data_IF_326824120383
#
_entry.id   IF_326824120383
#
_cell.length_a   1.000
_cell.length_b   1.000
_cell.length_c   1.000
_cell.angle_alpha   90.00
_cell.angle_beta   90.00
_cell.angle_gamma   90.00
#
_symmetry.space_group_name_H-M   'P 1'
#
loop_
_entity.id
_entity.type
_entity.pdbx_description
1 polymer ?
#
# COMPACT_ATOMS: atom_id res chain seq x y z
N UNK A 1 -9.76 -29.30 -6.21
CA UNK A 1 -8.19 -29.73 -5.63
C UNK A 1 -8.56 -27.86 -4.61
N UNK A 2 -8.66 -28.42 -3.11
CA UNK A 2 -8.96 -27.32 -1.95
C UNK A 2 -7.54 -27.03 -1.60
N UNK A 3 -7.72 -25.39 -1.99
CA UNK A 3 -6.24 -24.62 -1.58
C UNK A 3 -5.72 -25.15 -0.22
N UNK A 4 -4.70 -25.27 0.25
CA UNK A 4 -4.29 -25.17 1.43
C UNK A 4 -4.25 -23.31 2.31
N UNK A 5 -4.96 -23.29 2.77
CA UNK A 5 -4.70 -22.04 3.92
C UNK A 5 -3.90 -22.24 4.87
N UNK A 6 -2.30 -21.74 4.44
CA UNK A 6 -1.25 -21.49 5.46
C UNK A 6 -1.73 -20.60 6.68
N UNK A 7 -2.48 -20.91 7.48
CA UNK A 7 -2.64 -20.45 8.74
C UNK A 7 -1.53 -20.40 9.95
N UNK A 8 -0.31 -19.88 9.37
CA UNK A 8 0.93 -19.68 10.20
C UNK A 8 0.93 -19.01 11.81
N UNK A 9 0.38 -20.26 12.57
CA UNK A 9 0.24 -20.35 14.00
C UNK A 9 1.53 -20.71 14.52
N UNK A 10 2.95 -20.16 14.43
CA UNK A 10 3.93 -20.71 14.96
C UNK A 10 4.77 -19.84 16.06
N UNK A 11 4.82 -20.84 17.23
CA UNK A 11 5.41 -20.95 18.16
C UNK A 11 6.53 -21.83 18.09
N UNK A 12 8.05 -21.69 17.95
CA UNK A 12 9.33 -22.48 17.69
C UNK A 12 10.02 -21.98 16.77
N UNK A 13 11.10 -21.34 16.93
CA UNK A 13 12.02 -20.23 15.79
C UNK A 13 12.82 -21.42 15.09
N UNK A 14 13.22 -21.15 13.85
CA UNK A 14 14.20 -21.02 13.15
C UNK A 14 15.03 -20.12 12.85
N UNK A 15 16.23 -19.80 13.40
CA UNK A 15 17.40 -18.79 12.96
C UNK A 15 17.72 -18.82 11.42
N UNK A 16 17.08 -18.14 10.97
CA UNK A 16 17.79 -17.11 9.76
C UNK A 16 17.90 -15.74 10.98
N UNK A 17 19.48 -15.27 10.84
CA UNK A 17 19.16 -13.88 11.26
C UNK A 17 18.91 -13.08 9.92
N UNK A 18 17.67 -11.94 10.64
CA UNK A 18 17.38 -10.94 9.76
C UNK A 18 18.38 -9.96 9.49
N UNK A 19 18.38 -9.86 7.96
CA UNK A 19 19.59 -8.65 7.60
C UNK A 19 19.35 -7.63 8.41
N UNK A 20 20.02 -7.49 9.40
CA UNK A 20 20.14 -6.81 10.29
C UNK A 20 20.15 -5.16 9.78
N UNK A 21 19.32 -4.34 10.59
CA UNK A 21 19.43 -3.01 9.68
C UNK A 21 20.21 -1.84 10.25
N UNK A 22 21.03 -1.52 9.54
CA UNK A 22 22.12 -0.17 9.98
C UNK A 22 21.29 0.83 10.58
N UNK A 23 21.59 0.91 11.70
CA UNK A 23 21.57 2.15 12.55
C UNK A 23 21.98 3.27 11.92
N UNK A 24 22.61 3.66 11.13
CA UNK A 24 23.74 4.83 10.64
C UNK A 24 22.69 5.23 9.06
N UNK A 25 21.53 4.20 8.76
CA UNK A 25 21.02 4.61 7.58
C UNK A 25 21.25 6.07 7.01
N UNK A 26 21.86 6.50 6.21
CA UNK A 26 21.77 7.97 5.92
C UNK A 26 21.95 8.21 4.45
N UNK A 27 21.84 9.45 3.87
CA UNK A 27 21.55 10.03 2.73
C UNK A 27 22.87 10.23 2.08
N UNK A 28 23.05 9.95 0.68
CA UNK A 28 24.38 10.29 0.39
C UNK A 28 25.30 8.98 0.92
N UNK A 29 25.25 8.08 1.75
CA UNK A 29 25.74 7.25 2.17
C UNK A 29 25.31 6.04 1.79
N UNK A 30 23.94 5.89 1.84
CA UNK A 30 23.07 4.12 2.11
C UNK A 30 21.99 4.58 0.96
N UNK A 31 21.68 5.94 0.93
CA UNK A 31 20.44 5.64 -0.15
C UNK A 31 20.92 7.31 -0.85
N UNK A 32 20.62 7.81 -2.21
CA UNK A 32 19.77 8.78 -2.94
C UNK A 32 18.90 9.26 -2.82
N UNK A 33 18.22 10.29 -2.61
CA UNK A 33 16.63 10.81 -2.81
C UNK A 33 16.58 11.94 -3.80
N UNK A 34 15.42 11.80 -4.61
CA UNK A 34 14.97 12.51 -5.69
C UNK A 34 14.04 12.57 -6.00
N UNK A 35 13.37 13.60 -6.45
CA UNK A 35 11.54 13.82 -6.77
C UNK A 35 11.43 13.87 -8.51
N UNK A 36 10.70 13.07 -9.13
CA UNK A 36 10.51 12.61 -10.36
C UNK A 36 9.30 12.68 -10.77
N UNK A 37 8.65 13.52 -11.88
CA UNK A 37 7.47 13.90 -12.45
C UNK A 37 7.10 12.83 -13.02
N UNK A 38 5.66 12.39 -13.09
CA UNK A 38 4.74 12.14 -14.25
C UNK A 38 4.21 13.46 -14.24
N UNK A 39 2.97 13.06 -15.53
CA UNK A 39 1.83 13.81 -15.56
C UNK A 39 0.62 12.84 -16.19
N UNK A 40 -0.62 13.69 -16.13
CA UNK A 40 -1.68 13.01 -16.54
C UNK A 40 -2.79 13.85 -17.02
N UNK A 41 -3.24 13.52 -17.89
CA UNK A 41 -4.37 14.32 -18.39
C UNK A 41 -5.62 14.06 -17.44
N UNK A 42 -6.33 15.36 -17.34
CA UNK A 42 -7.57 14.80 -16.45
C UNK A 42 -8.71 15.51 -16.90
N UNK A 43 -9.99 15.38 -16.85
CA UNK A 43 -11.18 15.92 -17.82
C UNK A 43 -12.39 15.45 -16.89
N UNK A 44 -12.62 16.07 -15.51
CA UNK A 44 -13.58 15.63 -14.64
C UNK A 44 -14.38 16.95 -13.73
N UNK A 45 -15.08 16.59 -13.21
CA UNK A 45 -15.86 17.68 -12.42
C UNK A 45 -14.81 18.61 -11.41
N UNK A 46 -13.82 18.42 -10.83
CA UNK A 46 -12.75 19.00 -10.13
C UNK A 46 -11.80 19.04 -10.61
N UNK A 47 -11.08 18.65 -11.91
CA UNK A 47 -10.05 19.18 -12.71
C UNK A 47 -10.22 19.20 -14.79
N UNK A 48 -9.18 19.89 -14.89
CA UNK A 48 -9.15 19.58 -16.36
C UNK A 48 -7.83 20.15 -17.02
N UNK A 49 -7.36 19.21 -17.70
CA UNK A 49 -6.38 19.70 -18.85
C UNK A 49 -4.88 19.08 -18.10
N UNK A 50 -4.05 19.50 -17.73
CA UNK A 50 -2.53 18.28 -17.49
C UNK A 50 -2.26 18.23 -15.80
N UNK A 51 -2.40 17.68 -15.04
CA UNK A 51 -1.74 17.23 -13.68
C UNK A 51 -0.58 16.85 -13.44
N UNK A 52 0.48 17.21 -12.48
CA UNK A 52 1.75 16.73 -11.86
C UNK A 52 1.57 15.78 -11.11
N UNK A 53 2.31 14.42 -11.73
CA UNK A 53 2.54 13.65 -10.30
C UNK A 53 3.72 13.81 -10.14
N UNK A 54 4.16 13.82 -8.58
CA UNK A 54 5.30 14.33 -8.38
C UNK A 54 5.61 12.29 -7.33
N UNK A 55 6.47 12.63 -7.61
CA UNK A 55 7.16 10.78 -6.91
C UNK A 55 8.12 10.98 -6.20
N UNK A 56 8.48 10.56 -4.48
CA UNK A 56 9.81 10.61 -4.11
C UNK A 56 10.86 9.20 -4.50
N UNK A 57 11.57 9.29 -4.94
CA UNK A 57 12.15 7.90 -5.48
C UNK A 57 13.49 7.57 -4.70
N UNK A 58 13.71 6.99 -4.17
CA UNK A 58 15.05 6.17 -2.61
C UNK A 58 15.72 5.37 -3.63
N UNK A 59 16.77 5.94 -4.06
CA UNK A 59 17.93 4.43 -4.30
C UNK A 59 18.52 3.77 -3.50
N UNK A 60 19.43 2.77 -3.52
CA UNK A 60 20.32 2.49 -2.90
C UNK A 60 21.49 3.61 -3.46
N UNK A 61 22.78 3.76 -2.58
CA UNK A 61 23.25 4.04 -2.99
C UNK A 61 24.67 3.35 -3.96
N UNK A 62 24.48 2.36 -3.80
CA UNK A 62 24.97 0.93 -4.17
C UNK A 62 24.39 0.77 -5.56
N UNK A 63 24.83 0.84 -7.04
CA UNK A 63 24.94 1.09 -7.93
C UNK A 63 24.30 -0.26 -8.23
N UNK A 64 23.49 -0.66 -9.84
CA UNK A 64 22.90 -2.11 -10.09
C UNK A 64 21.73 -2.56 -9.88
N UNK A 65 20.77 -2.09 -9.36
CA UNK A 65 19.61 -3.45 -8.98
C UNK A 65 18.37 -2.73 -9.70
N UNK A 66 17.93 -3.59 -10.32
CA UNK A 66 16.64 -3.22 -11.22
C UNK A 66 15.58 -3.66 -10.51
N UNK A 67 15.37 -3.79 -9.12
CA UNK A 67 14.14 -4.18 -7.97
C UNK A 67 13.60 -2.62 -7.73
N UNK A 68 12.26 -2.72 -8.04
CA UNK A 68 11.35 -1.50 -7.64
C UNK A 68 10.64 -1.96 -6.97
N UNK A 69 10.41 -1.14 -5.47
CA UNK A 69 9.43 -1.11 -4.99
C UNK A 69 8.21 0.06 -5.43
N UNK A 70 6.65 0.09 -5.94
CA UNK A 70 5.85 0.79 -6.14
C UNK A 70 5.06 0.91 -4.58
N UNK A 71 5.41 1.77 -4.10
CA UNK A 71 4.73 1.98 -2.71
C UNK A 71 3.81 3.21 -2.96
N UNK A 72 2.47 2.24 -2.46
CA UNK A 72 1.50 3.33 -2.31
C UNK A 72 0.79 3.99 -0.85
N UNK A 73 0.88 5.47 -0.76
CA UNK A 73 0.56 5.85 0.59
C UNK A 73 -1.23 5.75 0.97
N UNK A 74 -1.23 5.88 1.78
CA UNK A 74 -2.87 5.39 2.70
C UNK A 74 -3.61 6.92 2.67
N UNK A 75 -4.69 6.92 2.93
CA UNK A 75 -5.57 8.42 3.22
C UNK A 75 -5.14 9.76 3.85
N UNK A 76 -5.86 10.82 3.45
CA UNK A 76 -5.60 12.21 4.61
C UNK A 76 -6.41 12.01 5.48
N UNK A 77 -7.58 11.34 5.60
CA UNK A 77 -8.44 11.85 6.36
C UNK A 77 -9.51 12.50 5.23
N UNK A 78 -9.09 13.05 4.17
CA UNK A 78 -10.04 13.85 3.41
C UNK A 78 -9.47 14.96 3.58
N UNK A 79 -8.41 15.48 4.45
CA UNK A 79 -7.22 16.73 4.56
C UNK A 79 -6.81 16.87 3.50
N UNK A 80 -6.56 18.53 3.01
CA UNK A 80 -5.86 18.41 1.90
C UNK A 80 -4.53 19.15 2.91
N UNK A 81 -3.39 18.03 2.71
CA UNK A 81 -1.96 18.29 3.53
C UNK A 81 -1.38 19.29 2.47
N UNK A 82 -0.47 20.42 3.57
CA UNK A 82 0.01 21.89 2.31
C UNK A 82 1.25 20.85 1.85
N UNK A 83 1.87 21.22 0.81
CA UNK A 83 3.03 20.75 0.22
C UNK A 83 4.14 21.36 0.54
N UNK A 84 3.89 22.03 1.69
CA UNK A 84 4.95 22.39 2.57
C UNK A 84 5.33 21.31 3.40
N UNK A 85 4.38 20.77 3.75
CA UNK A 85 4.33 19.84 4.91
C UNK A 85 4.17 17.83 4.64
N UNK A 86 6.11 17.64 3.75
CA UNK A 86 5.83 16.31 3.17
C UNK A 86 6.17 15.14 3.97
N UNK A 87 4.93 15.24 5.10
CA UNK A 87 5.02 14.37 5.98
C UNK A 87 4.20 13.35 5.13
N UNK A 88 3.80 13.10 4.19
CA UNK A 88 2.87 12.11 3.67
C UNK A 88 3.88 10.87 2.68
N UNK A 89 4.76 10.84 2.88
CA UNK A 89 6.00 9.63 2.49
C UNK A 89 6.04 8.36 3.34
N UNK A 90 6.56 7.36 2.78
CA UNK A 90 6.11 6.37 3.59
C UNK A 90 6.84 6.43 4.74
N UNK A 91 6.43 5.56 6.07
CA UNK A 91 7.58 5.03 7.53
C UNK A 91 9.07 5.34 6.99
N UNK A 92 10.14 6.11 7.51
CA UNK A 92 11.17 6.03 7.23
C UNK A 92 11.77 4.15 7.43
N UNK A 93 11.69 3.52 8.73
CA UNK A 93 11.59 2.16 8.54
C UNK A 93 11.45 1.41 7.38
N UNK A 94 10.11 1.81 6.40
CA UNK A 94 10.29 0.86 4.90
C UNK A 94 11.42 1.47 4.45
N UNK A 95 11.24 2.47 4.27
CA UNK A 95 12.61 3.29 3.02
C UNK A 95 13.63 2.25 3.86
N UNK A 96 14.29 2.35 5.13
CA UNK A 96 15.52 1.71 5.16
C UNK A 96 15.49 0.36 5.07
N UNK A 97 14.27 -0.08 5.34
CA UNK A 97 14.33 -1.68 5.30
C UNK A 97 14.49 -2.23 3.67
N UNK A 98 13.33 -1.49 2.82
CA UNK A 98 13.44 -2.26 1.37
C UNK A 98 14.97 -1.59 0.53
N UNK A 99 15.49 -0.08 0.41
CA UNK A 99 16.79 0.42 0.46
C UNK A 99 18.11 -0.68 0.86
N UNK A 100 17.90 -1.00 2.23
CA UNK A 100 19.00 -1.58 2.67
C UNK A 100 18.94 -2.74 1.55
N UNK A 101 18.30 -3.47 1.36
CA UNK A 101 18.22 -4.77 0.48
C UNK A 101 18.15 -4.38 -0.71
N UNK A 102 18.23 -3.42 -1.46
CA UNK A 102 18.76 -2.69 -2.61
C UNK A 102 17.33 -2.85 -3.54
N UNK A 103 16.45 -2.23 -3.13
CA UNK A 103 14.88 -1.87 -3.70
C UNK A 103 15.37 -0.43 -3.48
N UNK A 104 14.82 -0.11 -5.31
CA UNK A 104 14.80 1.35 -5.30
C UNK A 104 13.23 1.66 -5.03
N UNK A 105 12.96 2.53 -3.96
CA UNK A 105 11.46 3.27 -3.81
C UNK A 105 10.92 3.79 -4.54
N UNK A 106 9.55 3.39 -4.99
CA UNK A 106 8.92 4.51 -6.39
C UNK A 106 7.81 5.23 -5.35
N UNK A 107 7.36 6.52 -4.52
CA UNK A 107 6.40 6.63 -3.94
C UNK A 107 5.56 7.75 -4.81
N UNK A 108 4.33 7.63 -5.65
CA UNK A 108 3.83 8.20 -5.96
C UNK A 108 2.29 9.06 -5.14
N UNK A 109 3.21 10.49 -5.11
CA UNK A 109 2.17 11.23 -4.59
C UNK A 109 0.84 11.39 -5.54
N UNK A 110 -0.38 11.06 -5.37
CA UNK A 110 -1.18 11.07 -6.46
C UNK A 110 -2.34 12.11 -6.33
N UNK A 111 -2.77 12.47 -7.27
CA UNK A 111 -3.08 14.02 -7.50
C UNK A 111 -4.27 14.71 -6.18
N UNK A 112 -3.40 15.85 -6.19
CA UNK A 112 -3.71 16.79 -4.83
C UNK A 112 -3.12 16.30 -3.66
N UNK A 113 -1.98 15.39 -3.57
CA UNK A 113 -0.72 14.79 -2.33
C UNK A 113 0.62 15.54 -2.86
N UNK A 114 0.97 16.15 -1.66
CA UNK A 114 2.13 16.70 -1.10
C UNK A 114 2.32 17.59 -2.57
N UNK A 115 3.17 17.72 -3.07
CA UNK A 115 3.71 18.80 -4.35
C UNK A 115 3.16 18.20 -5.76
N UNK A 116 1.98 16.93 -5.46
CA UNK A 116 1.67 16.63 -6.81
C UNK A 116 0.62 18.04 -6.91
N UNK A 117 -0.20 18.10 -8.11
CA UNK A 117 -0.76 19.47 -8.75
C UNK A 117 -2.58 18.63 -8.76
N UNK A 118 -3.32 19.34 -8.70
CA UNK A 118 -4.76 18.46 -9.22
C UNK A 118 -5.65 18.53 -7.81
N UNK A 119 -6.88 18.28 -7.59
CA UNK A 119 -7.57 18.57 -6.53
C UNK A 119 -7.81 16.97 -5.89
N UNK A 120 -7.32 16.63 -4.55
CA UNK A 120 -7.90 15.12 -4.20
C UNK A 120 -9.39 15.03 -4.00
N UNK A 121 -9.95 13.89 -4.57
CA UNK A 121 -10.68 13.18 -4.61
C UNK A 121 -11.10 11.59 -4.21
N UNK A 122 -10.34 10.83 -3.48
CA UNK A 122 -10.52 9.79 -3.19
C UNK A 122 -10.84 9.59 -1.80
N UNK A 123 -11.52 10.81 -1.09
CA UNK A 123 -12.40 10.37 -0.41
C UNK A 123 -12.81 12.26 0.38
N UNK A 124 -13.83 12.47 0.86
CA UNK A 124 -13.93 13.39 1.70
C UNK A 124 -13.62 13.18 3.22
N UNK A 125 -13.82 14.50 3.77
CA UNK A 125 -13.88 14.46 5.31
C UNK A 125 -14.18 14.69 6.09
N UNK A 126 -14.96 12.97 6.69
CA UNK A 126 -15.91 13.16 7.55
C UNK A 126 -15.94 13.18 9.10
N UNK A 127 -14.16 13.85 9.32
CA UNK A 127 -14.50 14.36 10.99
C UNK A 127 -14.60 15.60 10.76
N UNK A 128 -13.99 16.51 9.46
CA UNK A 128 -14.62 17.92 9.45
C UNK A 128 -15.89 18.00 9.18
N UNK A 129 -16.66 17.18 9.24
CA UNK A 129 -17.93 17.12 9.23
C UNK A 129 -18.48 17.30 7.30
N UNK A 130 -17.75 17.41 6.41
CA UNK A 130 -17.74 17.84 4.68
C UNK A 130 -18.55 16.66 4.23
N UNK A 131 -18.94 14.99 4.58
CA UNK A 131 -19.28 14.50 4.13
C UNK A 131 -19.81 13.58 5.32
N UNK A 132 -20.77 12.63 4.59
CA UNK A 132 -21.31 11.26 5.63
C UNK A 132 -20.04 10.19 5.54
N UNK A 133 -20.14 9.47 6.36
CA UNK A 133 -19.80 7.57 6.06
C UNK A 133 -20.55 7.04 4.62
N UNK A 134 -21.84 7.67 4.02
CA UNK A 134 -22.52 6.83 3.56
C UNK A 134 -21.64 8.28 1.89
N UNK A 135 -21.33 9.20 1.62
CA UNK A 135 -20.90 9.53 0.96
C UNK A 135 -19.90 9.83 0.59
N UNK A 136 -18.54 8.83 1.65
CA UNK A 136 -17.80 8.55 1.20
C UNK A 136 -17.85 7.25 0.83
N UNK A 137 -18.88 5.86 0.69
CA UNK A 137 -19.10 4.91 0.51
C UNK A 137 -19.34 5.22 -1.25
N UNK A 138 -19.78 6.37 -1.70
CA UNK A 138 -20.49 6.48 -3.16
C UNK A 138 -19.05 7.11 -3.65
N UNK A 139 -18.20 7.92 -2.98
CA UNK A 139 -17.16 8.27 -3.53
C UNK A 139 -16.32 7.05 -3.94
N UNK A 140 -16.13 5.65 -3.59
CA UNK A 140 -14.85 4.77 -3.74
C UNK A 140 -14.89 4.24 -4.79
N UNK A 141 -15.40 4.39 -5.56
CA UNK A 141 -15.52 3.57 -7.20
C UNK A 141 -14.54 4.55 -7.66
N UNK A 142 -15.15 5.68 -7.90
CA UNK A 142 -14.17 6.91 -8.65
C UNK A 142 -13.14 7.18 -7.91
N UNK A 143 -12.65 7.01 -6.60
CA UNK A 143 -11.47 7.28 -5.74
C UNK A 143 -10.89 5.99 -6.22
N UNK A 144 -10.61 5.15 -6.15
CA UNK A 144 -10.03 4.13 -6.37
C UNK A 144 -9.91 4.34 -7.86
N UNK A 145 -10.36 4.55 -8.92
CA UNK A 145 -10.34 4.52 -10.43
C UNK A 145 -9.27 5.40 -10.70
N UNK A 146 -9.01 7.05 -9.95
CA UNK A 146 -8.47 7.90 -9.92
C UNK A 146 -7.23 7.58 -9.33
N UNK A 147 -7.27 7.07 -7.98
CA UNK A 147 -5.87 6.66 -7.49
C UNK A 147 -5.03 5.63 -8.58
N UNK A 148 -6.01 4.65 -9.08
CA UNK A 148 -5.21 3.45 -9.53
C UNK A 148 -4.50 3.92 -11.26
N UNK A 149 -5.06 5.28 -11.62
CA UNK A 149 -5.00 6.07 -13.08
C UNK A 149 -3.83 7.05 -12.55
N UNK A 150 -3.51 7.46 -11.35
CA UNK A 150 -2.39 8.54 -11.02
C UNK A 150 -0.97 6.83 -11.26
N UNK A 151 -1.48 6.21 -9.81
CA UNK A 151 -0.37 4.82 -9.95
C UNK A 151 0.14 4.49 -11.32
N UNK A 152 -0.97 4.31 -12.09
CA UNK A 152 -0.45 3.78 -13.38
C UNK A 152 0.67 4.72 -14.50
N UNK A 153 0.14 6.09 -14.27
CA UNK A 153 0.89 7.14 -14.90
C UNK A 153 2.14 7.27 -14.61
N UNK A 154 2.67 6.72 -13.07
CA UNK A 154 3.97 7.21 -12.39
C UNK A 154 4.58 5.94 -12.61
N UNK A 155 4.16 4.69 -12.83
CA UNK A 155 4.45 3.22 -13.04
C UNK A 155 4.86 3.34 -14.56
N UNK A 156 4.21 3.89 -15.39
CA UNK A 156 4.59 3.86 -16.77
C UNK A 156 5.77 5.36 -16.96
N UNK A 157 5.75 6.00 -16.67
CA UNK A 157 6.91 7.42 -17.00
C UNK A 157 7.65 7.66 -16.33
N UNK A 158 7.79 7.39 -15.15
CA UNK A 158 8.91 7.27 -14.26
C UNK A 158 9.51 5.57 -14.12
N UNK A 159 8.52 4.66 -13.71
CA UNK A 159 9.01 3.65 -12.97
C UNK A 159 9.85 2.66 -14.96
N UNK A 160 8.72 2.58 -15.60
CA UNK A 160 9.58 2.06 -16.71
C UNK A 160 9.83 2.85 -17.89
N UNK A 161 9.66 4.42 -17.75
CA UNK A 161 10.14 5.50 -18.51
C UNK A 161 11.44 5.62 -18.30
N UNK A 162 12.14 5.45 -16.92
CA UNK A 162 13.48 5.51 -16.80
C UNK A 162 13.82 5.07 -15.47
N UNK A 163 13.40 4.22 -14.69
CA UNK A 163 14.13 3.36 -13.80
C UNK A 163 14.47 1.59 -14.12
N UNK A 164 13.58 1.15 -15.01
CA UNK A 164 13.55 -0.31 -15.23
C UNK A 164 13.21 -0.76 -16.72
N UNK A 165 13.27 -1.60 -17.31
CA UNK A 165 12.66 -2.00 -18.50
C UNK A 165 11.74 -2.38 -18.43
N UNK A 166 10.62 -2.28 -19.87
CA UNK A 166 9.54 -2.34 -19.60
C UNK A 166 8.46 -3.97 -19.10
N UNK A 167 9.43 -4.74 -19.19
CA UNK A 167 8.94 -6.12 -18.53
C UNK A 167 9.67 -6.70 -17.45
N UNK A 168 10.03 -5.79 -16.47
CA UNK A 168 10.55 -6.18 -14.98
C UNK A 168 9.42 -6.15 -14.52
N UNK A 169 10.01 -6.98 -13.37
CA UNK A 169 8.52 -7.26 -12.72
C UNK A 169 8.75 -6.48 -11.43
N UNK A 170 7.86 -5.40 -11.12
CA UNK A 170 7.83 -4.80 -9.68
C UNK A 170 7.14 -5.16 -8.51
N UNK A 171 7.34 -4.70 -7.62
CA UNK A 171 6.49 -5.02 -6.10
C UNK A 171 5.69 -3.75 -5.90
N UNK A 172 4.36 -4.39 -5.78
CA UNK A 172 3.44 -3.01 -5.44
C UNK A 172 3.05 -3.48 -4.35
N UNK A 173 3.57 -2.21 -3.12
CA UNK A 173 3.43 -2.22 -1.50
C UNK A 173 2.25 -1.10 -1.25
N UNK A 174 2.06 -1.19 -0.33
CA UNK A 174 1.27 -0.12 0.15
C UNK A 174 0.92 0.14 2.04
N UNK A 175 0.34 0.84 2.56
CA UNK A 175 0.02 0.77 3.77
C UNK A 175 -1.74 1.94 3.62
N UNK A 176 -2.39 0.93 4.62
CA UNK A 176 -4.07 1.25 4.49
C UNK A 176 -4.84 1.63 3.11
N UNK A 177 -5.53 2.38 2.46
CA UNK A 177 -5.60 2.84 1.40
C UNK A 177 -5.18 2.36 0.00
N UNK A 178 -3.70 2.31 0.54
CA UNK A 178 -2.59 2.45 -0.53
C UNK A 178 -2.22 0.68 -0.70
N UNK A 179 -2.56 0.28 0.52
CA UNK A 179 -1.74 -1.78 0.44
C UNK A 179 -3.24 -1.99 0.19
N UNK A 180 -4.41 -1.72 -0.37
CA UNK A 180 -5.48 -2.09 -0.57
C UNK A 180 -5.45 -1.36 -2.02
N UNK A 181 -4.87 -0.49 -2.31
CA UNK A 181 -4.49 -0.14 -3.97
C UNK A 181 -3.85 -0.94 -4.82
N UNK A 182 -2.73 -1.78 -3.86
CA UNK A 182 -1.59 -2.51 -4.46
C UNK A 182 -2.22 -3.97 -5.13
N UNK A 183 -3.38 -3.77 -4.55
CA UNK A 183 -3.80 -5.22 -4.38
C UNK A 183 -4.70 -5.24 -5.77
N UNK A 184 -5.51 -4.19 -5.89
CA UNK A 184 -6.23 -3.73 -7.14
C UNK A 184 -5.50 -3.60 -8.06
N UNK A 185 -3.83 -2.98 -8.58
CA UNK A 185 -2.99 -2.72 -9.24
C UNK A 185 -2.58 -4.14 -9.71
N UNK A 186 -2.25 -4.83 -9.38
CA UNK A 186 -2.11 -6.05 -9.35
C UNK A 186 -3.56 -6.57 -10.07
N UNK A 187 -4.46 -6.78 -10.04
CA UNK A 187 -5.24 -7.51 -11.18
C UNK A 187 -5.74 -6.36 -12.46
N UNK A 188 -4.82 -5.62 -12.32
CA UNK A 188 -4.83 -4.53 -13.61
C UNK A 188 -3.66 -5.08 -14.52
N UNK A 189 -2.62 -5.20 -13.55
CA UNK A 189 -0.83 -4.91 -14.16
C UNK A 189 -0.37 -6.20 -13.67
N UNK A 190 0.04 -6.77 -15.64
CA UNK A 190 0.89 -8.00 -15.21
C UNK A 190 1.92 -8.17 -14.77
N UNK A 191 2.60 -6.61 -15.05
CA UNK A 191 3.95 -6.09 -14.37
C UNK A 191 4.23 -6.36 -13.31
N UNK A 192 3.07 -6.60 -12.19
CA UNK A 192 3.33 -6.28 -10.92
C UNK A 192 3.61 -8.33 -10.34
N UNK A 193 4.74 -8.49 -10.32
CA UNK A 193 5.40 -9.66 -9.38
C UNK A 193 5.02 -9.96 -8.35
N UNK A 194 4.83 -9.36 -6.97
CA UNK A 194 4.37 -9.72 -5.89
C UNK A 194 3.53 -7.86 -5.34
N UNK A 195 2.97 -8.68 -4.13
CA UNK A 195 1.93 -7.55 -3.21
C UNK A 195 2.91 -7.45 -2.01
N UNK A 196 2.31 -6.76 -1.67
CA UNK A 196 2.81 -6.30 0.11
C UNK A 196 1.91 -5.26 0.79
N UNK A 197 0.91 -5.65 1.05
CA UNK A 197 -0.34 -5.03 2.10
C UNK A 197 -0.16 -4.62 3.78
N UNK A 198 0.29 -3.70 3.73
CA UNK A 198 0.28 -3.17 5.03
C UNK A 198 -0.97 -2.83 5.62
N UNK A 199 -1.93 -3.04 6.26
CA UNK A 199 -3.25 -3.16 7.45
C UNK A 199 -4.32 -2.22 5.92
N UNK A 200 -3.85 -2.91 5.09
CA UNK A 200 -5.13 -2.58 4.04
C UNK A 200 -6.46 -2.88 3.44
N UNK A 201 -7.12 -1.48 2.98
CA UNK A 201 -8.58 -1.30 3.32
C UNK A 201 -8.59 0.11 2.72
N UNK A 202 -9.76 -0.03 2.20
CA UNK A 202 -10.44 1.34 1.00
C UNK A 202 -10.84 2.18 2.59
N UNK A 203 -11.52 1.56 3.27
CA UNK A 203 -12.28 2.34 4.59
C UNK A 203 -12.32 1.80 6.06
N UNK A 204 -12.13 2.69 7.02
CA UNK A 204 -11.91 2.10 8.32
C UNK A 204 -13.63 1.33 8.88
N UNK A 205 -13.15 0.13 9.51
CA UNK A 205 -14.06 -0.38 10.21
C UNK A 205 -14.89 -0.46 11.69
N UNK A 206 -15.15 0.40 12.01
CA UNK A 206 -14.59 0.53 13.67
C UNK A 206 -15.60 0.15 14.37
N UNK A 207 -15.60 0.22 15.56
CA UNK A 207 -16.52 -0.05 16.28
C UNK A 207 -17.63 1.07 16.81
N UNK A 208 -17.14 2.49 16.06
CA UNK A 208 -17.29 4.03 16.33
C UNK A 208 -19.03 3.86 15.25
N UNK A 209 -18.81 3.36 14.07
CA UNK A 209 -19.76 2.97 13.26
C UNK A 209 -21.07 2.29 13.84
N UNK A 210 -22.21 2.44 13.08
CA UNK A 210 -23.15 1.33 13.37
C UNK A 210 -22.97 0.13 12.40
N UNK A 211 -23.85 -0.86 13.00
CA UNK A 211 -23.70 -1.99 12.19
C UNK A 211 -24.07 -1.78 10.67
N UNK A 212 -25.05 -1.15 10.24
CA UNK A 212 -25.11 -0.94 8.84
C UNK A 212 -24.10 -0.46 8.20
N UNK A 213 -23.48 0.97 8.70
CA UNK A 213 -22.46 1.26 8.17
C UNK A 213 -21.24 0.53 8.13
N UNK A 214 -21.01 -0.38 8.78
CA UNK A 214 -19.93 -1.37 8.76
C UNK A 214 -20.03 -2.63 7.93
N UNK A 215 -21.26 -2.62 7.99
CA UNK A 215 -21.91 -4.11 6.58
C UNK A 215 -21.48 -3.41 5.13
N UNK A 216 -21.95 -2.36 4.65
CA UNK A 216 -21.57 -1.61 3.89
C UNK A 216 -20.68 -1.27 3.06
N UNK A 217 -19.57 -0.46 4.44
CA UNK A 217 -18.00 -1.23 3.77
C UNK A 217 -17.57 -2.45 3.93
N UNK A 218 -17.53 -3.61 4.63
CA UNK A 218 -17.37 -4.50 4.51
C UNK A 218 -17.64 -5.33 2.93
N UNK A 219 -18.81 -4.85 2.84
CA UNK A 219 -19.41 -5.39 1.49
C UNK A 219 -18.85 -5.09 0.29
N UNK A 220 -18.61 -3.17 0.49
CA UNK A 220 -17.87 -3.53 -0.91
C UNK A 220 -16.29 -3.70 -1.25
N UNK A 221 -15.68 -3.76 0.21
CA UNK A 221 -14.24 -4.78 0.25
C UNK A 221 -14.63 -5.91 -0.14
N UNK A 222 -15.21 -6.45 -0.08
CA UNK A 222 -15.79 -8.17 -0.04
C UNK A 222 -15.65 -8.25 -1.97
N UNK A 223 -16.68 -7.11 -2.45
CA UNK A 223 -16.61 -7.42 -4.22
C UNK A 223 -15.41 -7.04 -5.19
N UNK A 224 -14.51 -5.68 -4.43
CA UNK A 224 -13.28 -5.57 -4.98
C UNK A 224 -12.58 -6.28 -4.61
N UNK A 225 -12.61 -7.34 -3.52
CA UNK A 225 -11.27 -7.91 -3.23
C UNK A 225 -11.64 -8.79 -4.00
N UNK A 226 -12.78 -9.67 -3.94
CA UNK A 226 -13.03 -10.74 -4.98
C UNK A 226 -12.45 -10.66 -6.26
N UNK A 227 -13.35 -9.65 -7.05
CA UNK A 227 -13.33 -9.50 -8.37
C UNK A 227 -11.46 -9.25 -8.57
N UNK A 228 -10.79 -8.62 -7.91
CA UNK A 228 -9.28 -8.14 -8.00
C UNK A 228 -8.23 -9.81 -8.17
N UNK A 229 -8.70 -10.87 -6.97
CA UNK A 229 -8.11 -12.08 -6.75
C UNK A 229 -8.43 -12.85 -7.59
N UNK A 230 -9.74 -13.23 -8.28
CA UNK A 230 -9.56 -13.96 -9.44
C UNK A 230 -8.57 -13.37 -10.70
N UNK A 231 -7.59 -12.25 -10.83
CA UNK A 231 -7.03 -12.08 -11.47
C UNK A 231 -5.92 -11.85 -11.37
N UNK A 232 -5.52 -12.27 -9.85
CA UNK A 232 -4.20 -11.69 -9.31
C UNK A 232 -3.37 -13.34 -9.22
N UNK A 233 -2.39 -13.49 -9.93
CA UNK A 233 -1.72 -15.04 -9.33
C UNK A 233 -0.41 -14.87 -9.56
N UNK A 234 0.39 -13.84 -8.84
CA UNK A 234 1.55 -13.38 -7.82
C UNK A 234 0.87 -13.47 -6.43
N UNK A 235 1.99 -13.36 -5.97
CA UNK A 235 1.65 -13.99 -4.85
C UNK A 235 2.15 -12.52 -3.60
N UNK A 236 0.64 -12.42 -2.56
CA UNK A 236 0.67 -11.52 -1.81
C UNK A 236 1.08 -11.58 -0.21
N UNK A 237 1.74 -10.48 0.52
CA UNK A 237 1.64 -10.86 1.91
C UNK A 237 0.54 -9.71 2.85
N UNK A 238 -0.04 -10.09 3.64
CA UNK A 238 -1.02 -9.19 4.34
C UNK A 238 -0.56 -8.88 5.83
N UNK A 239 -0.31 -8.18 5.94
CA UNK A 239 0.22 -7.84 7.54
C UNK A 239 -0.94 -6.28 8.37
N UNK A 240 -1.27 -7.44 9.21
CA UNK A 240 -2.23 -6.24 10.27
C UNK A 240 -1.45 -6.58 11.77
N UNK A 241 -2.42 -5.54 12.32
CA UNK A 241 -2.13 -6.01 14.04
C UNK A 241 -3.05 -5.84 14.37
N UNK A 242 -2.99 -6.38 15.60
CA UNK A 242 -4.72 -6.04 16.97
C UNK A 242 -4.74 -4.64 16.60
N UNK A 243 -5.35 -4.22 17.99
CA UNK A 243 -5.43 -2.79 18.67
C UNK A 243 -5.71 -1.76 17.61
N UNK A 244 -5.89 -2.20 16.21
CA UNK A 244 -6.14 -1.09 14.86
C UNK A 244 -7.54 -0.28 15.22
N UNK A 245 -7.31 0.92 15.48
CA UNK A 245 -8.42 1.87 15.21
C UNK A 245 -9.11 2.14 14.64
N UNK A 246 -8.69 1.38 13.06
CA UNK A 246 -9.52 1.48 12.01
C UNK A 246 -10.24 0.41 11.28
N UNK A 247 -9.81 -0.91 12.51
CA UNK A 247 -10.72 -1.71 12.24
C UNK A 247 -10.85 -2.72 13.66
N UNK A 248 -12.40 -3.19 13.36
CA UNK A 248 -12.81 -3.95 14.73
C UNK A 248 -12.30 -5.73 14.97
N UNK A 249 -12.64 -6.14 15.73
CA UNK A 249 -11.84 -6.83 15.78
C UNK A 249 -12.65 -8.35 14.38
N UNK A 250 -11.66 -9.16 13.96
CA UNK A 250 -11.90 -9.89 12.89
C UNK A 250 -11.83 -9.39 11.43
N UNK A 251 -12.27 -8.11 11.52
CA UNK A 251 -12.39 -7.53 10.18
C UNK A 251 -10.66 -7.70 9.26
N UNK A 252 -9.85 -7.84 10.08
CA UNK A 252 -8.67 -7.63 8.67
C UNK A 252 -8.73 -9.87 8.48
N UNK A 253 -9.01 -10.34 9.50
CA UNK A 253 -9.02 -11.98 8.75
C UNK A 253 -10.39 -11.95 7.71
N UNK A 254 -11.47 -11.41 7.88
CA UNK A 254 -12.15 -11.62 6.78
C UNK A 254 -11.88 -10.86 5.95
N UNK A 255 -11.14 -9.77 5.66
CA UNK A 255 -10.56 -8.72 4.56
C UNK A 255 -9.76 -9.96 3.63
N UNK A 256 -8.56 -10.58 4.46
CA UNK A 256 -8.24 -11.62 3.67
C UNK A 256 -8.58 -12.82 3.84
N UNK A 257 -10.07 -13.27 4.00
CA UNK A 257 -11.00 -14.12 3.71
C UNK A 257 -11.16 -14.37 2.09
N UNK A 258 -12.12 -13.03 2.06
CA UNK A 258 -12.51 -12.09 0.53
C UNK A 258 -11.68 -12.52 0.03
N UNK A 259 -10.33 -12.26 0.26
CA UNK A 259 -9.11 -12.23 -0.82
C UNK A 259 -9.05 -13.90 -1.22
N UNK A 260 -8.51 -14.39 -0.38
CA UNK A 260 -8.51 -15.87 -0.11
C UNK A 260 -9.45 -17.17 -1.07
N UNK A 261 -10.81 -16.71 -0.56
CA UNK A 261 -11.90 -17.62 -0.81
C UNK A 261 -12.06 -17.18 -2.64
N UNK A 262 -11.87 -16.51 -3.20
CA UNK A 262 -11.89 -15.78 -4.88
C UNK A 262 -10.62 -15.97 -5.28
N UNK A 263 -10.08 -17.08 -5.22
CA UNK A 263 -8.84 -17.92 -5.86
C UNK A 263 -7.65 -16.92 -5.54
N UNK A 264 -7.13 -16.37 -4.54
CA UNK A 264 -6.53 -14.77 -4.43
C UNK A 264 -5.06 -16.29 -3.51
N UNK A 265 -5.32 -17.16 -3.58
CA UNK A 265 -4.79 -18.34 -2.51
C UNK A 265 -3.16 -18.55 -2.42
N UNK A 266 -2.66 -17.58 -3.24
CA UNK A 266 -0.82 -17.22 -3.18
C UNK A 266 -0.89 -15.52 -2.50
N UNK A 267 -1.54 -16.23 -0.94
CA UNK A 267 -1.73 -15.48 0.06
C UNK A 267 -0.80 -15.79 1.05
N UNK A 268 -0.23 -14.53 2.01
CA UNK A 268 0.44 -15.11 3.36
C UNK A 268 -0.05 -13.83 4.17
N UNK A 269 -0.50 -14.62 5.40
CA UNK A 269 -1.48 -13.30 6.23
C UNK A 269 -0.80 -13.06 7.53
N UNK A 270 0.04 -12.28 8.07
CA UNK A 270 1.07 -11.86 9.07
C UNK A 270 -0.04 -10.94 10.22
N UNK A 271 -0.55 -11.66 11.22
CA UNK A 271 -1.43 -11.23 12.51
C UNK A 271 -0.68 -10.54 13.73
N UNK A 272 -0.04 -9.65 14.06
CA UNK A 272 0.59 -9.13 15.48
C UNK A 272 -0.79 -9.12 16.39
N UNK A 273 -0.65 -10.18 17.12
CA UNK A 273 -1.65 -9.95 18.47
C UNK A 273 -0.92 -9.05 19.30
N UNK A 274 0.01 -8.96 19.71
CA UNK A 274 0.99 -8.32 21.18
C UNK A 274 2.32 -7.28 20.36
N UNK A 275 1.98 -6.05 20.81
CA UNK A 275 3.24 -4.81 20.41
C UNK A 275 2.76 -4.44 21.25
N UNK A 276 3.48 -3.72 21.44
CA UNK A 276 3.93 -1.88 22.42
C UNK A 276 3.22 -0.91 21.61
N UNK A 277 3.08 -0.57 20.26
CA UNK A 277 2.66 0.35 19.48
C UNK A 277 1.12 0.96 19.92
N UNK A 278 1.09 2.14 20.21
CA UNK A 278 0.12 3.23 20.74
C UNK A 278 -1.60 2.86 19.52
N UNK A 279 -1.17 2.05 18.38
CA UNK A 279 -2.53 2.17 17.40
C UNK A 279 -1.83 0.58 16.41
N UNK A 280 -2.33 -0.25 16.44
CA UNK A 280 -1.96 -1.62 15.16
C UNK A 280 -2.14 -1.13 14.45
N UNK A 281 -2.56 -0.03 13.27
CA UNK A 281 -2.28 0.41 11.98
C UNK A 281 -1.22 1.20 11.99
N UNK A 282 0.05 1.41 12.95
CA UNK A 282 1.35 2.21 12.69
C UNK A 282 1.92 0.78 12.48
N UNK A 283 1.95 -0.36 12.58
CA UNK A 283 2.52 -1.50 12.55
C UNK A 283 3.63 -1.65 11.60
N UNK A 284 3.59 -0.65 10.47
CA UNK A 284 4.77 -0.67 9.13
C UNK A 284 5.75 0.59 10.12
N UNK A 285 5.74 0.78 10.84
CA UNK A 285 6.73 1.94 11.69
C UNK A 285 7.77 0.88 12.43
N UNK A 286 7.20 -0.06 12.54
CA UNK A 286 8.48 -1.42 13.55
C UNK A 286 8.62 -2.44 12.68
N UNK A 287 9.46 -2.65 12.23
CA UNK A 287 10.23 -3.64 10.69
C UNK A 287 10.25 -4.78 12.14
N UNK A 288 10.95 -4.86 13.35
CA UNK A 288 10.88 -5.89 14.29
C UNK A 288 9.56 -7.14 14.60
N UNK A 289 8.54 -6.15 13.66
CA UNK A 289 7.08 -7.34 14.52
C UNK A 289 6.91 -7.92 12.90
N UNK A 290 7.63 -7.36 11.57
CA UNK A 290 7.19 -8.21 10.51
C UNK A 290 7.99 -8.40 9.38
N UNK A 291 9.41 -7.73 9.89
CA UNK A 291 10.73 -7.81 8.64
C UNK A 291 11.38 -9.35 8.82
N UNK A 292 11.21 -10.03 9.34
CA UNK A 292 11.83 -11.18 9.21
C UNK A 292 10.97 -12.15 8.14
N UNK A 293 9.52 -12.32 8.56
CA UNK A 293 8.82 -12.72 7.49
C UNK A 293 9.10 -11.85 6.12
N UNK A 294 8.75 -10.78 5.91
CA UNK A 294 8.47 -10.16 4.81
C UNK A 294 10.23 -10.12 3.73
N UNK A 295 11.22 -10.41 4.99
CA UNK A 295 12.70 -10.68 4.40
C UNK A 295 12.25 -12.36 3.18
N UNK A 296 11.49 -13.24 4.27
CA UNK A 296 11.39 -14.62 3.99
C UNK A 296 10.24 -14.78 2.75
N UNK A 297 9.49 -13.51 2.96
CA UNK A 297 8.74 -12.92 1.17
C UNK A 297 9.81 -12.94 0.03
N UNK A 298 10.35 -11.44 0.52
CA UNK A 298 11.01 -11.26 -0.76
C UNK A 298 11.93 -12.25 -1.67
N UNK A 299 12.41 -12.92 -0.82
CA UNK A 299 13.36 -14.01 -1.12
C UNK A 299 12.82 -15.06 -2.39
N UNK A 300 11.24 -15.28 -2.15
CA UNK A 300 10.25 -16.34 -3.00
C UNK A 300 10.13 -15.18 -4.08
N UNK A 301 9.96 -13.85 -4.16
CA UNK A 301 9.64 -12.84 -5.28
C UNK A 301 10.55 -12.47 -6.42
N UNK A 302 9.97 -12.05 -7.31
CA UNK A 302 11.47 -11.55 -8.62
C UNK A 302 12.02 -10.92 -8.13
#
# INVERSE_FOLDING_TARGET
MKGFVAVVIFLGSVSVCPQAIDPGFAFGRDYTFERMVATRRVNDADDKGTIKLVSYVYRPVKAGTTKVVLFSHGSTGGLIRSAREPLDGPPFALVRFFVSRGYTMVIPMRRGRAESTGKYVEECSVLAGECSTADQLRLGERGISEALADTNAVLEQIVYGKLVRRNTKVIAAGISRGGFLSLLLAAERTEVGAVINFVGGWYGVTANLSTDENEKRMADHKIRLQRAAKKVTVPSLWIYAARDQLYKDGVPQKLFGYWTDADGSRAEFIFVADHALPNGHFIAQDPSLWGKQLDSFLKRTP
#
